data_IF_505693986771
#
_entry.id   IF_505693986771
#
_cell.length_a   1.000
_cell.length_b   1.000
_cell.length_c   1.000
_cell.angle_alpha   90.00
_cell.angle_beta   90.00
_cell.angle_gamma   90.00
#
_symmetry.space_group_name_H-M   'P 1'
#
loop_
_entity.id
_entity.type
_entity.pdbx_description
1 polymer ?
#
# COMPACT_ATOMS: atom_id res chain seq x y z
N UNK A 1 -1.06 3.01 -5.68
CA UNK A 1 -0.30 4.47 -5.88
C UNK A 1 -1.55 5.27 -4.92
N UNK A 2 -1.18 6.03 -3.81
CA UNK A 2 -2.07 6.61 -3.18
C UNK A 2 -2.95 8.24 -4.22
N UNK A 3 -3.74 8.85 -4.07
CA UNK A 3 -4.70 9.42 -4.75
C UNK A 3 -3.78 11.12 -4.87
N UNK A 4 -3.13 11.52 -3.40
CA UNK A 4 -2.59 12.60 -3.27
C UNK A 4 -1.19 12.53 -4.10
N UNK A 5 -0.40 11.10 -3.96
CA UNK A 5 0.98 11.07 -5.03
C UNK A 5 0.51 10.82 -6.56
N UNK A 6 -0.68 10.54 -7.01
CA UNK A 6 -1.00 10.60 -8.48
C UNK A 6 -1.42 11.94 -8.87
N UNK A 7 -1.84 12.52 -8.31
CA UNK A 7 -2.88 13.99 -7.93
C UNK A 7 -0.83 15.13 -8.24
N UNK A 8 -0.18 14.78 -6.93
CA UNK A 8 1.20 15.59 -7.62
C UNK A 8 1.83 14.92 -8.70
N UNK A 9 1.82 13.79 -9.28
CA UNK A 9 2.71 13.53 -10.79
C UNK A 9 1.89 14.05 -11.80
N UNK A 10 0.71 14.15 -11.59
CA UNK A 10 -0.25 14.76 -12.51
C UNK A 10 -0.13 16.54 -12.74
N UNK A 11 0.27 16.68 -11.71
CA UNK A 11 0.26 18.50 -11.47
C UNK A 11 1.67 18.64 -12.08
N UNK A 12 2.65 18.08 -12.27
CA UNK A 12 3.79 17.85 -12.81
C UNK A 12 5.05 18.26 -11.85
N UNK A 13 4.73 18.23 -10.42
CA UNK A 13 5.53 18.76 -9.34
C UNK A 13 6.17 17.64 -8.69
N UNK A 14 6.17 16.47 -9.50
CA UNK A 14 7.31 14.99 -9.03
C UNK A 14 7.61 14.45 -10.48
N UNK A 15 8.24 15.01 -11.70
CA UNK A 15 9.40 14.65 -12.43
C UNK A 15 10.84 14.64 -11.58
N UNK A 16 10.47 13.92 -11.29
CA UNK A 16 12.34 13.34 -10.27
C UNK A 16 13.29 13.39 -11.74
N UNK A 17 14.22 14.54 -11.86
CA UNK A 17 15.21 14.28 -12.27
C UNK A 17 16.35 13.61 -12.93
N UNK A 18 15.95 12.74 -11.61
CA UNK A 18 16.92 11.41 -11.96
C UNK A 18 15.90 10.34 -12.03
N UNK A 19 16.60 10.01 -13.30
CA UNK A 19 15.66 8.78 -14.10
C UNK A 19 16.01 7.42 -13.36
N UNK A 20 14.42 6.36 -13.56
CA UNK A 20 14.92 5.24 -13.24
C UNK A 20 16.27 4.46 -12.13
N UNK A 21 16.35 4.20 -11.69
CA UNK A 21 17.79 3.29 -11.01
C UNK A 21 17.44 2.43 -11.72
N UNK A 22 19.59 1.68 -12.59
CA UNK A 22 19.44 0.81 -13.21
C UNK A 22 18.74 -0.42 -13.34
N UNK A 23 18.31 -0.77 -12.09
CA UNK A 23 16.95 -1.98 -11.46
C UNK A 23 15.94 -2.02 -11.59
N UNK A 24 15.57 -0.81 -11.89
CA UNK A 24 13.97 -0.50 -11.91
C UNK A 24 14.17 -0.26 -13.64
N UNK A 25 15.17 -0.21 -14.48
CA UNK A 25 14.78 0.14 -15.79
C UNK A 25 14.83 -1.41 -16.39
N UNK A 26 15.91 -2.32 -15.98
CA UNK A 26 16.14 -2.93 -16.28
C UNK A 26 14.93 -4.45 -16.10
N UNK A 27 14.00 -3.96 -14.64
CA UNK A 27 13.01 -4.55 -15.12
C UNK A 27 11.87 -4.17 -15.86
N UNK A 28 11.66 -2.79 -16.36
CA UNK A 28 10.53 -2.55 -16.88
C UNK A 28 11.30 -2.97 -18.64
N UNK A 29 12.06 -3.11 -18.84
CA UNK A 29 12.66 -3.50 -20.30
C UNK A 29 12.67 -5.22 -20.45
N UNK A 30 12.68 -5.89 -19.20
CA UNK A 30 12.55 -7.24 -19.19
C UNK A 30 10.96 -7.75 -19.06
N UNK A 31 10.01 -6.69 -18.99
CA UNK A 31 9.07 -6.83 -18.80
C UNK A 31 8.10 -6.57 -20.17
N UNK A 32 8.53 -5.83 -21.00
CA UNK A 32 8.54 -5.34 -22.34
C UNK A 32 9.44 -6.86 -23.26
N UNK A 33 10.43 -6.70 -23.40
CA UNK A 33 10.73 -7.96 -23.88
C UNK A 33 9.58 -9.46 -24.08
N UNK A 34 8.93 -9.46 -22.68
CA UNK A 34 8.51 -10.59 -22.26
C UNK A 34 7.20 -10.54 -22.88
N UNK A 35 6.40 -9.75 -23.04
CA UNK A 35 5.27 -9.16 -23.69
C UNK A 35 4.73 -10.13 -24.89
N UNK A 36 5.72 -10.28 -25.91
CA UNK A 36 5.63 -11.00 -27.47
C UNK A 36 6.18 -12.09 -27.24
N UNK A 37 6.32 -13.23 -26.50
CA UNK A 37 6.72 -14.55 -26.13
C UNK A 37 5.54 -15.20 -25.96
N UNK A 38 4.92 -14.35 -24.41
CA UNK A 38 3.81 -14.35 -23.64
C UNK A 38 2.27 -14.44 -24.31
N UNK A 39 2.33 -13.31 -25.34
CA UNK A 39 1.20 -13.03 -26.47
C UNK A 39 1.27 -14.50 -27.28
N UNK A 40 2.50 -14.83 -27.62
CA UNK A 40 2.26 -16.14 -28.61
C UNK A 40 2.24 -17.66 -28.46
N UNK A 41 2.72 -17.18 -27.32
CA UNK A 41 2.35 -18.53 -26.12
C UNK A 41 0.93 -18.51 -26.12
N UNK A 42 -0.11 -17.71 -25.61
CA UNK A 42 -1.63 -17.38 -25.38
C UNK A 42 -2.37 -17.91 -26.24
N UNK A 43 -1.54 -17.13 -27.96
CA UNK A 43 -2.07 -17.27 -29.29
C UNK A 43 -2.24 -19.24 -29.65
N UNK A 44 -1.11 -19.44 -29.54
CA UNK A 44 -0.98 -21.25 -29.48
C UNK A 44 -2.04 -21.83 -28.81
N UNK A 45 -1.65 -21.96 -27.29
CA UNK A 45 -3.00 -22.71 -26.39
C UNK A 45 -4.63 -22.29 -26.75
N UNK A 46 -4.90 -21.46 -27.36
CA UNK A 46 -6.54 -20.93 -27.55
C UNK A 46 -6.66 -20.79 -29.02
N UNK A 47 -5.66 -21.10 -29.65
CA UNK A 47 -5.91 -21.04 -31.44
C UNK A 47 -6.65 -20.04 -32.18
N UNK A 48 -5.93 -18.61 -31.51
CA UNK A 48 -6.68 -17.57 -31.99
C UNK A 48 -5.25 -16.54 -32.14
N UNK A 49 -5.96 -15.48 -32.95
CA UNK A 49 -4.84 -14.33 -33.50
C UNK A 49 -4.99 -13.37 -32.40
N UNK A 50 -3.65 -13.02 -31.88
CA UNK A 50 -3.67 -11.72 -31.41
C UNK A 50 -3.12 -10.87 -32.13
N UNK A 51 -3.54 -9.66 -31.50
CA UNK A 51 -3.19 -8.53 -32.24
C UNK A 51 -2.13 -7.31 -31.15
N UNK A 52 -1.29 -7.02 -31.95
CA UNK A 52 -0.91 -5.66 -31.23
C UNK A 52 -1.22 -4.64 -31.00
N UNK A 53 -1.87 -3.71 -30.14
CA UNK A 53 -2.16 -1.95 -30.25
C UNK A 53 -1.16 -1.66 -30.12
N UNK A 54 -0.89 -0.16 -31.36
CA UNK A 54 0.07 0.34 -31.26
C UNK A 54 -0.27 1.95 -30.46
N UNK A 55 -1.49 1.85 -30.72
CA UNK A 55 -2.40 3.13 -30.05
C UNK A 55 -3.30 3.42 -28.85
N UNK A 56 -3.20 4.72 -28.44
CA UNK A 56 -3.60 5.08 -26.84
C UNK A 56 -5.08 5.29 -27.43
N UNK A 57 -6.37 4.61 -26.57
CA UNK A 57 -7.46 4.52 -26.72
C UNK A 57 -8.16 5.47 -25.51
N UNK A 58 -8.99 5.99 -25.95
CA UNK A 58 -10.36 7.19 -25.11
C UNK A 58 -11.27 6.66 -25.44
N UNK A 59 -11.58 6.58 -23.85
CA UNK A 59 -13.24 6.65 -23.63
C UNK A 59 -14.31 7.51 -24.31
N UNK A 60 -15.32 7.39 -25.17
CA UNK A 60 -15.91 8.25 -25.84
C UNK A 60 -16.38 9.12 -24.92
N UNK A 61 -17.28 9.30 -23.97
CA UNK A 61 -17.91 10.07 -23.34
C UNK A 61 -17.08 10.42 -21.80
N UNK A 62 -16.06 9.84 -21.14
CA UNK A 62 -14.91 10.13 -20.35
C UNK A 62 -13.55 10.27 -21.20
N UNK A 63 -13.07 11.66 -21.96
CA UNK A 63 -12.07 11.82 -22.33
C UNK A 63 -10.75 11.77 -21.85
N UNK A 64 -10.78 11.68 -20.54
CA UNK A 64 -9.86 11.67 -19.63
C UNK A 64 -9.36 9.77 -19.41
N UNK A 65 -10.29 9.35 -19.06
CA UNK A 65 -9.88 7.79 -19.10
C UNK A 65 -9.65 7.56 -20.79
N UNK A 66 -7.98 7.01 -20.50
CA UNK A 66 -7.19 6.13 -21.60
C UNK A 66 -6.53 4.86 -21.35
N UNK A 67 -6.85 3.77 -22.58
CA UNK A 67 -6.27 2.87 -22.16
C UNK A 67 -5.19 2.65 -23.20
N UNK A 68 -3.37 1.61 -22.64
CA UNK A 68 -2.86 1.52 -23.67
C UNK A 68 -2.93 0.38 -23.21
N UNK A 69 -3.42 -1.08 -24.58
CA UNK A 69 -3.28 -2.17 -24.57
C UNK A 69 -2.66 -3.11 -24.88
N UNK A 70 -2.39 -4.25 -24.22
CA UNK A 70 -0.72 -5.19 -24.33
C UNK A 70 -1.37 -5.59 -25.98
N UNK A 71 -2.87 -6.27 -25.51
CA UNK A 71 -2.74 -7.23 -27.10
C UNK A 71 -4.65 -7.09 -26.85
N UNK A 72 -4.66 -7.44 -27.80
CA UNK A 72 -6.73 -8.34 -28.23
C UNK A 72 -6.95 -9.22 -29.16
N UNK A 73 -7.77 -9.61 -28.85
CA UNK A 73 -8.10 -10.97 -29.69
C UNK A 73 -9.46 -10.99 -30.14
N UNK A 74 -9.76 -12.01 -31.16
CA UNK A 74 -11.47 -12.52 -30.95
C UNK A 74 -11.42 -13.78 -30.52
N UNK A 75 -12.16 -14.11 -29.30
CA UNK A 75 -12.58 -15.36 -29.20
C UNK A 75 -13.67 -15.43 -29.87
N UNK A 76 -14.62 -17.35 -29.31
CA UNK A 76 -15.81 -17.49 -29.35
C UNK A 76 -16.12 -18.00 -28.46
N UNK A 77 -17.64 -17.97 -28.15
CA UNK A 77 -18.24 -18.36 -27.23
C UNK A 77 -18.58 -20.14 -26.99
N UNK A 78 -19.31 -20.59 -26.41
CA UNK A 78 -19.13 -21.79 -26.36
C UNK A 78 -20.55 -22.54 -27.36
N UNK A 79 -21.13 -21.35 -28.17
CA UNK A 79 -21.86 -21.77 -29.26
C UNK A 79 -20.92 -20.81 -30.60
N UNK A 80 -20.33 -20.99 -30.54
CA UNK A 80 -19.07 -20.77 -31.91
C UNK A 80 -19.21 -19.03 -32.12
N UNK A 81 -19.67 -18.16 -31.80
CA UNK A 81 -19.88 -17.12 -31.33
C UNK A 81 -19.05 -16.21 -31.46
N UNK A 82 -18.24 -15.40 -32.28
CA UNK A 82 -17.44 -14.64 -31.91
C UNK A 82 -17.55 -13.12 -30.78
N UNK A 83 -16.48 -12.87 -29.97
CA UNK A 83 -16.16 -11.60 -29.10
C UNK A 83 -15.02 -11.56 -29.23
N UNK A 84 -14.86 -10.01 -28.36
CA UNK A 84 -13.66 -9.02 -29.06
C UNK A 84 -12.97 -9.50 -27.15
N UNK A 85 -11.92 -9.67 -26.80
CA UNK A 85 -11.65 -9.58 -25.51
C UNK A 85 -10.32 -8.93 -25.44
N UNK A 86 -9.78 -8.23 -24.48
CA UNK A 86 -8.41 -7.78 -24.32
C UNK A 86 -7.54 -8.85 -23.84
N UNK A 87 -6.18 -8.68 -23.65
CA UNK A 87 -5.24 -9.38 -23.24
C UNK A 87 -4.26 -8.80 -22.44
N UNK A 88 -4.32 -8.57 -20.72
CA UNK A 88 -3.20 -7.99 -20.53
C UNK A 88 -2.05 -8.73 -19.79
N UNK A 89 -0.70 -8.53 -20.24
CA UNK A 89 0.59 -9.19 -19.99
C UNK A 89 0.90 -8.62 -18.53
N UNK A 90 1.46 -9.16 -17.76
CA UNK A 90 2.64 -9.75 -16.35
C UNK A 90 3.15 -10.21 -16.51
N UNK A 91 4.27 -9.72 -15.93
CA UNK A 91 5.53 -10.58 -15.42
C UNK A 91 5.63 -9.84 -14.01
N UNK A 92 5.72 -10.93 -13.05
CA UNK A 92 6.22 -10.63 -11.72
C UNK A 92 7.08 -12.17 -11.23
N UNK A 93 7.52 -12.03 -9.91
CA UNK A 93 8.42 -12.62 -9.15
C UNK A 93 7.98 -13.53 -8.66
N UNK A 94 8.72 -15.25 -8.46
CA UNK A 94 7.68 -16.38 -8.43
C UNK A 94 7.32 -16.50 -6.75
N UNK A 95 7.86 -15.73 -5.62
CA UNK A 95 7.70 -15.30 -4.62
C UNK A 95 5.98 -14.67 -4.33
N UNK A 96 5.35 -14.31 -5.33
CA UNK A 96 4.56 -13.40 -5.74
C UNK A 96 3.02 -14.76 -6.53
N UNK A 97 3.40 -15.65 -6.48
CA UNK A 97 2.53 -16.69 -7.23
C UNK A 97 1.24 -17.08 -6.58
N UNK A 98 1.41 -17.19 -4.84
CA UNK A 98 0.27 -17.23 -4.31
C UNK A 98 -0.65 -16.20 -4.59
N UNK A 99 -0.17 -15.29 -4.63
CA UNK A 99 -1.30 -13.60 -4.71
C UNK A 99 -2.44 -14.24 -6.14
N UNK A 100 -1.63 -15.34 -6.73
CA UNK A 100 -3.03 -15.68 -7.87
C UNK A 100 -3.02 -17.21 -7.81
N UNK A 101 -3.35 -17.65 -6.64
CA UNK A 101 -3.44 -18.85 -6.26
C UNK A 101 -5.27 -19.49 -6.20
N UNK A 102 -5.94 -20.61 -7.37
CA UNK A 102 -6.79 -20.72 -7.79
C UNK A 102 -6.95 -20.19 -8.77
N UNK A 103 -8.64 -19.25 -8.51
CA UNK A 103 -8.93 -17.74 -9.70
C UNK A 103 -8.54 -16.89 -8.80
N UNK A 104 -7.79 -16.54 -8.15
CA UNK A 104 -7.02 -15.59 -7.76
C UNK A 104 -6.62 -14.26 -8.80
N UNK A 105 -6.96 -12.76 -8.82
CA UNK A 105 -5.70 -11.60 -9.12
C UNK A 105 -5.93 -10.89 -8.14
N UNK A 106 -4.33 -9.92 -7.96
CA UNK A 106 -4.52 -9.16 -7.62
C UNK A 106 -5.32 -7.88 -7.47
N UNK A 107 -6.16 -7.03 -6.73
CA UNK A 107 -7.00 -6.70 -6.83
C UNK A 107 -6.87 -5.43 -8.13
N UNK A 108 -5.16 -4.84 -7.99
CA UNK A 108 -5.47 -3.31 -8.56
C UNK A 108 -4.73 -4.07 -10.01
N UNK A 109 -4.53 -4.90 -10.54
CA UNK A 109 -4.53 -5.68 -12.24
C UNK A 109 -6.17 -5.56 -12.21
N UNK A 110 -7.26 -6.16 -11.57
CA UNK A 110 -8.45 -6.16 -12.10
C UNK A 110 -9.18 -4.79 -12.08
N UNK A 111 -8.85 -3.96 -11.03
CA UNK A 111 -9.02 -2.72 -11.64
C UNK A 111 -8.27 -1.90 -13.03
N UNK A 112 -7.56 -2.87 -13.01
CA UNK A 112 -6.41 -2.20 -14.48
C UNK A 112 -7.73 -2.25 -15.43
N UNK A 113 -7.82 -3.45 -15.55
CA UNK A 113 -8.05 -4.96 -16.50
C UNK A 113 -9.97 -4.25 -16.79
N UNK A 114 -10.66 -3.45 -15.79
CA UNK A 114 -11.91 -2.94 -15.77
C UNK A 114 -12.34 -1.63 -16.39
N UNK A 115 -10.90 -0.87 -16.12
CA UNK A 115 -11.06 0.40 -16.81
C UNK A 115 -10.72 0.53 -17.97
N UNK A 116 -9.90 -0.68 -18.80
CA UNK A 116 -9.50 -0.82 -20.20
C UNK A 116 -11.04 -1.02 -21.01
N UNK A 117 -11.91 -2.13 -20.31
CA UNK A 117 -13.14 -3.56 -20.11
C UNK A 117 -13.94 -1.81 -20.63
N UNK A 118 -13.84 -0.53 -19.56
CA UNK A 118 -14.73 0.16 -19.78
C UNK A 118 -14.03 0.99 -21.25
N UNK A 119 -12.95 1.69 -20.95
CA UNK A 119 -12.44 2.42 -22.29
C UNK A 119 -12.85 1.77 -23.76
N UNK A 120 -12.56 0.61 -24.10
CA UNK A 120 -13.20 -0.06 -24.73
C UNK A 120 -14.45 -0.48 -25.32
N UNK A 121 -15.26 -0.89 -24.26
CA UNK A 121 -16.54 -1.37 -24.47
C UNK A 121 -16.63 -2.51 -24.82
N UNK A 122 -15.32 -3.26 -24.02
CA UNK A 122 -15.59 -5.23 -24.03
C UNK A 122 -15.77 -5.64 -23.08
N UNK A 123 -16.16 -6.68 -22.89
CA UNK A 123 -16.75 -7.69 -21.77
C UNK A 123 -15.95 -8.55 -20.89
N UNK A 124 -14.71 -8.75 -21.83
CA UNK A 124 -13.66 -9.78 -21.35
C UNK A 124 -12.33 -9.20 -21.51
N UNK A 125 -11.44 -9.56 -20.57
CA UNK A 125 -10.08 -9.31 -20.38
C UNK A 125 -9.52 -10.72 -20.01
N UNK A 126 -8.39 -10.59 -20.37
CA UNK A 126 -7.56 -12.31 -19.85
C UNK A 126 -6.44 -11.47 -19.50
N UNK A 127 -5.75 -11.67 -18.25
CA UNK A 127 -5.09 -11.57 -17.53
C UNK A 127 -3.91 -12.52 -17.62
N UNK A 128 -2.47 -12.64 -18.28
CA UNK A 128 -2.00 -13.53 -18.26
C UNK A 128 -0.12 -12.96 -17.98
N UNK A 129 0.02 -13.65 -16.68
CA UNK A 129 1.19 -13.65 -15.84
C UNK A 129 2.05 -14.71 -15.75
N UNK A 130 3.44 -14.25 -16.21
CA UNK A 130 4.91 -15.07 -16.16
C UNK A 130 5.27 -14.54 -14.81
N UNK A 131 5.66 -15.65 -14.66
CA UNK A 131 6.14 -15.44 -12.82
C UNK A 131 7.93 -15.81 -12.89
N UNK A 132 8.37 -15.55 -13.81
CA UNK A 132 9.56 -16.16 -14.05
C UNK A 132 10.30 -17.43 -14.39
N UNK A 133 11.37 -18.16 -14.85
CA UNK A 133 11.51 -19.54 -14.81
C UNK A 133 11.46 -19.72 -16.61
N UNK A 134 11.36 -20.82 -17.41
CA UNK A 134 11.51 -21.31 -18.12
C UNK A 134 10.34 -22.04 -18.72
N UNK A 135 9.58 -22.36 -18.27
CA UNK A 135 8.39 -23.52 -17.62
C UNK A 135 6.83 -22.66 -18.52
N UNK A 136 6.14 -23.47 -19.38
CA UNK A 136 4.81 -23.16 -19.19
C UNK A 136 4.06 -23.13 -18.18
N UNK A 137 3.97 -23.73 -17.24
CA UNK A 137 3.44 -24.23 -15.66
C UNK A 137 3.63 -22.40 -15.20
N UNK A 138 4.75 -21.75 -15.77
CA UNK A 138 5.20 -20.61 -14.35
C UNK A 138 4.01 -19.16 -15.78
N UNK A 139 3.11 -19.61 -16.50
CA UNK A 139 2.54 -18.67 -16.83
C UNK A 139 1.30 -19.37 -16.28
N UNK A 140 0.59 -18.16 -15.61
CA UNK A 140 -1.64 -18.33 -14.87
C UNK A 140 -2.23 -17.34 -16.28
N UNK A 141 -2.84 -18.06 -16.54
CA UNK A 141 -4.06 -17.17 -17.54
C UNK A 141 -5.38 -16.97 -16.71
N UNK A 142 -5.86 -15.54 -16.19
CA UNK A 142 -7.37 -15.34 -15.56
C UNK A 142 -8.41 -14.46 -16.54
N UNK A 143 -9.70 -15.48 -16.52
CA UNK A 143 -10.41 -14.51 -17.22
C UNK A 143 -10.93 -13.42 -16.28
N UNK A 144 -11.25 -11.93 -16.84
CA UNK A 144 -11.78 -11.26 -15.78
C UNK A 144 -13.18 -10.80 -16.70
N UNK A 145 -14.51 -11.05 -16.18
CA UNK A 145 -15.39 -10.38 -16.60
C UNK A 145 -16.01 -8.99 -16.65
N UNK A 146 -16.42 -8.51 -16.87
CA UNK A 146 -17.40 -7.04 -16.60
C UNK A 146 -18.23 -7.34 -15.81
N UNK A 147 -18.31 -6.10 -15.20
CA UNK A 147 -19.15 -5.92 -14.37
C UNK A 147 -19.96 -4.87 -14.01
N UNK A 148 -21.00 -4.34 -14.80
CA UNK A 148 -21.58 -2.64 -14.80
C UNK A 148 -21.54 -2.09 -13.48
N UNK A 149 -22.11 -2.57 -12.44
CA UNK A 149 -21.98 -1.59 -11.21
C UNK A 149 -20.83 -1.48 -10.79
N UNK A 150 -19.89 -2.96 -10.76
CA UNK A 150 -18.47 -2.06 -10.64
C UNK A 150 -17.76 -1.48 -11.35
N UNK A 151 -17.80 -1.16 -12.60
CA UNK A 151 -17.38 -0.80 -13.67
C UNK A 151 -17.71 0.89 -13.46
N UNK A 152 -19.43 1.16 -13.09
CA UNK A 152 -19.97 2.60 -12.72
C UNK A 152 -19.40 3.01 -11.33
N UNK A 153 -19.03 2.26 -9.90
CA UNK A 153 -18.22 2.66 -9.29
C UNK A 153 -17.30 3.23 -9.74
N UNK A 154 -16.59 2.51 -10.33
CA UNK A 154 -14.98 2.51 -10.89
C UNK A 154 -14.42 4.08 -11.66
N UNK A 155 -16.23 4.57 -12.55
CA UNK A 155 -15.88 5.87 -12.99
C UNK A 155 -16.38 7.35 -12.12
N UNK A 156 -17.01 6.85 -11.31
CA UNK A 156 -17.13 7.56 -10.46
C UNK A 156 -15.92 7.76 -9.33
N UNK A 157 -15.73 6.70 -8.82
CA UNK A 157 -14.63 7.10 -8.17
C UNK A 157 -13.12 8.38 -9.07
N UNK A 158 -13.22 7.76 -10.05
CA UNK A 158 -12.02 7.98 -11.08
C UNK A 158 -12.27 9.53 -11.56
N UNK A 159 -13.76 9.74 -11.76
CA UNK A 159 -14.53 11.40 -11.91
C UNK A 159 -14.34 12.54 -10.93
N UNK A 160 -14.55 11.66 -9.42
CA UNK A 160 -14.44 12.52 -8.77
C UNK A 160 -13.18 12.90 -8.37
N UNK A 161 -11.90 12.08 -8.71
CA UNK A 161 -10.82 12.62 -8.26
C UNK A 161 -10.63 13.48 -9.86
N UNK A 162 -10.62 13.08 -11.23
CA UNK A 162 -10.38 13.97 -11.86
C UNK A 162 -10.80 15.15 -11.91
N UNK A 163 -12.40 15.10 -11.94
CA UNK A 163 -13.03 16.72 -11.94
C UNK A 163 -12.51 17.38 -10.36
N UNK A 164 -12.61 16.71 -9.61
CA UNK A 164 -12.82 17.66 -7.96
C UNK A 164 -11.25 17.45 -7.62
N UNK A 165 -10.12 17.26 -7.87
CA UNK A 165 -8.68 17.35 -7.45
C UNK A 165 -7.76 17.73 -9.01
N UNK A 166 -7.55 17.37 -9.73
CA UNK A 166 -6.78 17.41 -11.38
C UNK A 166 -7.32 18.55 -11.83
N UNK A 167 -8.64 19.14 -12.11
CA UNK A 167 -8.68 20.19 -12.93
C UNK A 167 -9.33 21.18 -12.37
N UNK A 168 -9.70 20.96 -11.09
CA UNK A 168 -9.64 22.07 -9.87
C UNK A 168 -8.24 22.35 -8.98
N UNK A 169 -7.19 21.80 -9.87
CA UNK A 169 -5.99 21.94 -8.93
C UNK A 169 -5.83 21.59 -7.24
N UNK A 170 -6.78 21.34 -6.56
CA UNK A 170 -7.46 20.90 -5.47
C UNK A 170 -6.89 19.61 -5.08
N UNK A 171 -5.42 19.48 -4.14
CA UNK A 171 -4.83 18.39 -3.84
C UNK A 171 -6.20 16.97 -2.53
N UNK A 172 -5.80 16.17 -3.03
CA UNK A 172 -6.79 15.27 -2.29
C UNK A 172 -6.14 14.92 -1.11
N UNK A 173 -7.62 14.45 -0.19
CA UNK A 173 -7.22 14.40 1.53
C UNK A 173 -6.12 12.97 1.39
N UNK A 174 -5.31 13.02 1.92
CA UNK A 174 -5.04 11.69 2.05
C UNK A 174 -5.58 11.03 3.30
N UNK A 175 -6.74 9.84 3.13
CA UNK A 175 -7.40 9.26 3.79
C UNK A 175 -6.93 7.64 3.67
N UNK A 176 -7.11 6.87 4.29
CA UNK A 176 -6.40 5.66 4.79
C UNK A 176 -6.13 5.20 5.84
N UNK A 177 -6.00 3.40 5.93
CA UNK A 177 -5.48 3.52 7.13
C UNK A 177 -3.57 3.36 7.45
N UNK A 178 -3.59 3.33 8.60
CA UNK A 178 -1.99 3.68 8.70
C UNK A 178 -0.92 3.38 8.14
N UNK A 179 -1.13 2.18 7.25
CA UNK A 179 -0.01 1.66 5.67
C UNK A 179 0.27 2.78 5.08
N UNK A 180 -1.04 3.60 5.25
CA UNK A 180 -1.22 4.67 3.71
C UNK A 180 -0.32 5.83 3.98
N UNK A 181 -0.56 5.89 5.58
CA UNK A 181 0.51 7.22 6.52
C UNK A 181 2.11 6.81 6.25
N UNK A 182 2.49 5.36 6.53
CA UNK A 182 3.93 5.36 6.43
C UNK A 182 4.22 5.42 5.07
N UNK A 183 3.49 5.13 4.05
CA UNK A 183 3.87 5.63 2.49
C UNK A 183 4.03 6.52 2.15
N UNK A 184 3.37 7.48 2.53
CA UNK A 184 3.42 8.87 2.80
C UNK A 184 4.42 10.04 3.55
N UNK A 185 4.60 9.44 4.56
CA UNK A 185 5.36 9.79 5.36
C UNK A 185 6.84 9.14 5.08
N UNK A 186 7.05 8.13 4.45
CA UNK A 186 8.33 7.60 3.42
C UNK A 186 8.56 8.51 2.18
N UNK A 187 7.79 9.42 1.53
CA UNK A 187 8.02 9.67 0.63
C UNK A 187 8.17 11.09 0.65
N UNK A 188 7.61 11.76 1.26
CA UNK A 188 8.20 12.80 1.69
C UNK A 188 9.40 13.13 2.58
N UNK A 189 9.85 12.12 3.61
CA UNK A 189 11.21 12.07 4.14
C UNK A 189 12.56 12.38 3.16
N UNK A 190 12.34 11.46 2.32
CA UNK A 190 13.35 11.69 1.05
C UNK A 190 13.24 13.01 0.24
N UNK A 191 12.28 13.77 0.58
CA UNK A 191 12.14 15.17 0.25
C UNK A 191 12.16 16.15 1.25
N UNK A 192 12.37 15.90 2.23
CA UNK A 192 12.92 16.55 3.64
C UNK A 192 14.13 17.71 3.38
N UNK A 193 13.93 18.73 3.09
CA UNK A 193 15.22 19.82 3.14
C UNK A 193 15.12 20.32 4.95
N UNK A 194 16.14 19.85 5.52
CA UNK A 194 15.70 20.21 6.80
C UNK A 194 16.16 22.62 6.86
N UNK A 195 16.55 22.97 6.20
CA UNK A 195 16.52 24.46 5.33
C UNK A 195 15.08 24.80 4.72
N UNK A 196 14.32 23.92 4.73
CA UNK A 196 13.39 24.60 4.17
C UNK A 196 12.27 25.73 4.88
N UNK A 197 12.00 26.85 4.11
CA UNK A 197 11.28 27.87 4.85
C UNK A 197 10.16 27.21 5.72
N UNK A 198 9.36 27.68 6.41
CA UNK A 198 7.67 27.57 6.53
C UNK A 198 6.64 28.10 5.50
N UNK A 199 5.71 26.71 5.72
CA UNK A 199 4.86 27.30 4.51
C UNK A 199 3.45 27.34 5.36
N UNK A 200 3.10 28.37 4.65
CA UNK A 200 1.56 28.89 5.60
C UNK A 200 0.71 27.78 4.89
N UNK A 201 -0.35 27.03 5.70
CA UNK A 201 -1.60 26.20 5.40
C UNK A 201 -2.73 26.50 5.63
N UNK A 202 -3.48 26.96 4.49
CA UNK A 202 -4.84 27.53 4.54
C UNK A 202 -5.82 27.52 5.30
N UNK A 203 -6.78 28.03 5.94
CA UNK A 203 -7.35 28.30 6.67
C UNK A 203 -8.69 27.31 6.86
N UNK A 204 -8.85 27.04 5.47
CA UNK A 204 -9.71 25.85 5.38
C UNK A 204 -9.02 24.36 5.87
N UNK A 205 -7.88 24.11 6.29
CA UNK A 205 -7.40 22.99 7.19
C UNK A 205 -7.75 23.74 8.96
N UNK A 206 -7.99 24.49 9.53
CA UNK A 206 -8.38 24.54 10.46
C UNK A 206 -9.33 23.72 10.86
N UNK A 207 -10.22 22.98 10.55
CA UNK A 207 -11.53 22.14 11.23
C UNK A 207 -10.60 21.03 11.27
N UNK A 208 -9.78 20.24 10.25
CA UNK A 208 -9.04 19.05 10.30
C UNK A 208 -7.49 19.42 11.40
N UNK A 209 -7.36 19.99 11.96
CA UNK A 209 -6.60 20.26 12.78
C UNK A 209 -7.04 20.57 13.98
N UNK A 210 -8.16 20.79 14.24
CA UNK A 210 -8.76 21.14 15.57
C UNK A 210 -9.15 19.67 16.31
N UNK A 211 -9.58 18.79 14.85
CA UNK A 211 -9.97 17.48 14.80
C UNK A 211 -9.21 16.42 15.65
N UNK A 212 -7.96 17.12 14.67
CA UNK A 212 -6.56 16.39 14.80
C UNK A 212 -6.43 16.63 16.29
N UNK A 213 -6.56 17.80 16.82
CA UNK A 213 -6.16 17.95 18.50
C UNK A 213 -6.67 17.12 19.32
N UNK A 214 -8.21 17.05 18.95
CA UNK A 214 -9.06 16.45 19.73
C UNK A 214 -8.86 14.76 19.86
N UNK A 215 -8.67 14.35 18.90
CA UNK A 215 -8.30 12.88 19.07
C UNK A 215 -7.33 12.55 19.06
N UNK A 216 -6.58 13.57 19.30
CA UNK A 216 -5.18 13.24 19.80
C UNK A 216 -5.12 12.79 21.40
N UNK A 217 -5.99 14.20 22.06
CA UNK A 217 -6.18 14.50 23.20
C UNK A 217 -7.15 12.97 23.88
N UNK A 218 -8.18 12.42 23.16
CA UNK A 218 -8.87 11.41 23.44
C UNK A 218 -7.93 10.06 23.64
N UNK A 219 -6.75 10.31 22.69
CA UNK A 219 -6.11 9.13 22.48
C UNK A 219 -5.02 8.95 23.60
N UNK A 220 -4.12 10.18 23.83
CA UNK A 220 -3.64 10.48 25.42
C UNK A 220 -4.60 10.28 26.85
N UNK A 221 -5.46 10.26 26.64
CA UNK A 221 -6.51 9.92 27.86
C UNK A 221 -6.92 8.76 27.96
N UNK A 222 -7.28 8.03 26.76
CA UNK A 222 -7.19 6.44 26.50
C UNK A 222 -6.04 5.25 26.84
N UNK A 223 -4.84 6.26 26.87
CA UNK A 223 -3.78 5.95 27.47
C UNK A 223 -3.28 5.60 28.98
N UNK A 224 -3.65 6.55 29.30
CA UNK A 224 -3.56 6.92 30.59
C UNK A 224 -5.06 5.69 32.20
N UNK A 225 -5.50 5.81 31.24
CA UNK A 225 -6.95 5.07 31.49
C UNK A 225 -6.51 3.55 31.63
N UNK A 226 -5.65 3.08 30.56
CA UNK A 226 -5.23 1.87 29.99
C UNK A 226 -3.98 1.47 30.75
N UNK A 227 -3.27 3.01 31.49
CA UNK A 227 -2.14 2.51 32.29
C UNK A 227 -2.94 2.30 33.74
N UNK A 228 -3.81 2.85 33.95
CA UNK A 228 -4.46 2.93 35.51
C UNK A 228 -4.67 1.09 35.44
N UNK A 229 -5.85 1.27 34.44
CA UNK A 229 -5.67 -0.99 34.45
C UNK A 229 -5.15 -1.50 34.57
N UNK A 230 -3.34 -1.48 34.15
CA UNK A 230 -2.32 -1.81 33.87
C UNK A 230 -1.44 -1.82 35.18
N UNK A 231 -1.85 -0.94 36.36
CA UNK A 231 -1.15 -1.10 37.64
C UNK A 231 -2.05 -1.33 38.27
N UNK A 232 -3.29 -1.81 38.39
CA UNK A 232 -4.48 -2.56 38.82
C UNK A 232 -3.44 -4.14 39.09
N UNK A 233 -3.80 -4.47 37.46
CA UNK A 233 -3.52 -5.60 37.20
C UNK A 233 -2.12 -6.58 37.69
N UNK A 234 -1.31 -5.61 37.76
CA UNK A 234 -0.31 -5.82 37.92
C UNK A 234 -0.16 -6.00 40.32
N UNK A 235 -0.64 -4.87 40.78
CA UNK A 235 -1.25 -5.02 42.18
C UNK A 235 -1.68 -6.69 42.29
N UNK A 236 -2.43 -6.96 41.45
CA UNK A 236 -2.90 -7.95 42.02
C UNK A 236 -2.06 -9.28 41.40
N UNK A 237 -1.70 -9.10 40.36
CA UNK A 237 -0.80 -10.13 40.42
C UNK A 237 0.41 -10.27 41.33
N UNK A 238 1.08 -9.36 42.06
CA UNK A 238 2.17 -9.21 42.99
C UNK A 238 1.29 -10.14 44.13
N UNK A 239 0.07 -9.92 44.37
CA UNK A 239 -0.80 -10.51 45.77
C UNK A 239 -0.29 -11.91 45.39
N UNK A 240 -0.82 -12.28 43.81
CA UNK A 240 -0.96 -14.05 43.82
C UNK A 240 0.84 -14.24 43.55
N UNK A 241 1.65 -13.93 43.28
CA UNK A 241 2.91 -14.29 43.35
C UNK A 241 3.44 -14.08 44.84
N UNK A 242 3.61 -13.76 45.77
CA UNK A 242 3.29 -13.34 47.03
C UNK A 242 2.73 -14.93 47.52
N UNK A 243 2.01 -14.71 47.69
CA UNK A 243 0.94 -16.16 47.78
C UNK A 243 1.72 -17.64 47.50
N UNK A 244 2.23 -17.16 45.97
CA UNK A 244 2.46 -18.80 45.33
C UNK A 244 4.19 -19.02 45.78
N UNK A 245 4.98 -18.03 46.30
CA UNK A 245 6.11 -17.78 46.72
C UNK A 245 7.10 -18.26 45.85
N UNK A 246 7.85 -19.52 46.22
CA UNK A 246 8.29 -20.55 45.07
C UNK A 246 7.85 -21.36 44.29
N UNK A 247 6.69 -21.25 44.60
CA UNK A 247 5.71 -22.51 43.36
C UNK A 247 5.71 -21.81 42.12
N UNK A 248 5.74 -22.86 41.29
CA UNK A 248 5.67 -22.24 39.45
C UNK A 248 4.25 -22.31 38.82
N UNK A 249 3.74 -23.34 39.81
CA UNK A 249 1.77 -23.31 39.36
C UNK A 249 1.25 -23.29 40.86
N UNK A 250 0.03 -22.74 40.77
CA UNK A 250 -1.13 -23.00 41.34
C UNK A 250 -2.29 -23.03 41.53
N UNK A 251 -2.89 -23.44 42.04
CA UNK A 251 -4.53 -24.08 41.80
C UNK A 251 -5.50 -23.07 42.73
N UNK A 252 -6.60 -23.16 42.34
CA UNK A 252 -7.95 -22.13 42.98
C UNK A 252 -9.13 -22.81 42.82
N UNK A 253 -9.86 -23.16 43.38
CA UNK A 253 -11.43 -23.99 43.12
C UNK A 253 -12.19 -22.51 42.72
N UNK A 254 -12.66 -22.63 41.57
CA UNK A 254 -13.78 -21.79 40.47
C UNK A 254 -15.24 -22.00 41.21
N UNK A 255 -15.72 -23.04 40.84
CA UNK A 255 -16.81 -24.00 40.97
C UNK A 255 -16.85 -25.66 40.83
N UNK A 256 -17.80 -26.41 41.45
CA UNK A 256 -18.09 -27.58 41.52
C UNK A 256 -17.39 -28.22 40.18
N UNK A 257 -17.48 -27.34 39.06
CA UNK A 257 -16.91 -27.75 37.82
C UNK A 257 -15.44 -27.06 37.30
N UNK A 258 -15.35 -25.93 37.93
CA UNK A 258 -13.96 -25.62 37.02
C UNK A 258 -13.01 -25.26 38.01
N UNK A 259 -11.40 -24.78 37.92
CA UNK A 259 -10.44 -24.07 38.75
C UNK A 259 -10.19 -23.16 37.84
N UNK A 260 -9.22 -22.30 38.61
CA UNK A 260 -7.94 -21.59 38.04
C UNK A 260 -6.69 -22.28 38.48
N UNK A 261 -6.28 -22.29 36.79
CA UNK A 261 -4.60 -22.71 37.02
C UNK A 261 -3.83 -21.75 36.75
N UNK A 262 -2.90 -20.94 37.94
CA UNK A 262 -2.08 -20.04 37.74
C UNK A 262 -0.61 -20.57 37.31
N UNK A 263 -0.35 -19.80 36.24
CA UNK A 263 1.15 -20.56 35.60
C UNK A 263 2.56 -19.68 35.94
N UNK A 264 3.63 -19.40 37.03
CA UNK A 264 4.75 -18.77 37.08
C UNK A 264 6.09 -19.13 37.35
N UNK A 265 6.39 -19.51 35.88
CA UNK A 265 7.80 -19.59 35.57
C UNK A 265 8.60 -18.69 35.18
N UNK A 266 10.25 -19.32 35.56
CA UNK A 266 11.13 -17.93 35.08
C UNK A 266 11.18 -18.41 33.34
N UNK A 267 11.34 -17.16 32.81
CA UNK A 267 11.50 -16.89 31.81
C UNK A 267 13.31 -16.45 31.38
N UNK A 268 13.57 -16.88 30.36
CA UNK A 268 15.12 -17.06 30.03
C UNK A 268 15.09 -16.70 28.86
N UNK A 269 15.27 -14.81 28.39
CA UNK A 269 15.63 -14.45 27.17
C UNK A 269 16.84 -14.12 26.76
N UNK A 270 17.58 -14.36 25.96
CA UNK A 270 19.02 -14.41 25.48
C UNK A 270 18.97 -12.70 24.61
N UNK A 271 19.27 -11.62 25.07
CA UNK A 271 19.58 -10.06 24.22
C UNK A 271 20.71 -10.20 24.22
N UNK A 272 21.03 -9.38 23.19
CA UNK A 272 22.62 -8.83 22.80
C UNK A 272 22.74 -7.55 23.65
N UNK A 273 24.10 -7.82 24.00
CA UNK A 273 24.46 -6.28 24.74
C UNK A 273 25.35 -5.20 23.82
N UNK A 274 24.56 -4.55 22.91
CA UNK A 274 25.23 -3.86 22.11
C UNK A 274 26.25 -3.17 21.84
N UNK A 275 26.18 -2.31 23.93
CA UNK A 275 26.85 -1.08 24.05
C UNK A 275 28.21 -2.27 24.44
N UNK A 276 28.35 -3.62 25.35
CA UNK A 276 29.75 -4.26 25.05
C UNK A 276 29.89 -5.00 23.68
N UNK A 277 29.50 -5.00 23.25
CA UNK A 277 29.76 -5.63 22.03
C UNK A 277 30.56 -4.50 20.67
N UNK A 278 30.33 -3.31 21.07
CA UNK A 278 31.25 -1.97 20.64
C UNK A 278 31.81 -1.85 21.02
N UNK A 279 32.30 -2.01 22.03
CA UNK A 279 33.30 -1.64 23.06
C UNK A 279 34.30 -2.46 22.71
N UNK A 280 33.77 -4.25 22.83
CA UNK A 280 35.13 -5.17 22.95
C UNK A 280 35.33 -5.67 21.49
N UNK A 281 34.37 -5.26 20.57
CA UNK A 281 34.16 -5.68 18.88
C UNK A 281 33.91 -4.89 18.15
N UNK A 282 34.56 -3.37 18.01
CA UNK A 282 34.12 -2.18 17.22
C UNK A 282 33.73 -2.67 15.61
N UNK A 283 34.61 -3.07 14.82
CA UNK A 283 34.54 -4.11 13.96
C UNK A 283 33.71 -4.89 13.50
N UNK A 284 33.56 -6.29 14.32
CA UNK A 284 31.88 -6.69 14.04
C UNK A 284 30.27 -5.89 14.34
N UNK A 285 30.54 -4.64 15.39
CA UNK A 285 29.58 -4.09 15.80
C UNK A 285 29.36 -3.15 14.27
N UNK A 286 30.52 -2.55 13.56
CA UNK A 286 30.35 -1.81 12.52
C UNK A 286 29.84 -2.40 11.10
N UNK A 287 30.24 -3.67 10.80
CA UNK A 287 29.92 -4.62 9.80
C UNK A 287 28.38 -4.98 9.91
N UNK A 288 27.69 -5.13 11.08
CA UNK A 288 26.39 -6.04 11.29
C UNK A 288 25.31 -4.89 12.11
N UNK A 289 25.61 -4.30 12.85
CA UNK A 289 24.85 -2.99 13.15
C UNK A 289 24.35 -2.28 12.11
N UNK A 290 23.43 -1.78 11.00
CA UNK A 290 23.55 -1.03 10.20
C UNK A 290 22.47 0.19 11.13
N UNK A 291 22.74 1.30 11.30
CA UNK A 291 21.54 2.65 11.40
C UNK A 291 20.66 2.39 10.60
N UNK A 292 19.42 2.47 10.83
CA UNK A 292 18.51 2.52 9.47
C UNK A 292 17.86 4.02 9.44
N UNK A 293 18.42 4.59 8.16
CA UNK A 293 18.56 5.75 7.42
C UNK A 293 17.24 6.00 8.32
N UNK A 294 16.99 7.53 8.42
CA UNK A 294 15.42 8.32 8.94
C UNK A 294 14.41 7.50 7.84
N UNK A 295 13.46 7.00 8.30
CA UNK A 295 12.44 6.53 7.13
C UNK A 295 11.45 7.12 7.26
N UNK A 296 11.47 7.95 8.32
CA UNK A 296 9.87 8.49 8.61
C UNK A 296 10.05 10.20 9.57
N UNK A 297 8.78 10.52 9.13
CA UNK A 297 8.68 12.46 9.66
C UNK A 297 7.72 11.72 10.86
N UNK A 298 7.76 12.39 11.71
CA UNK A 298 7.05 12.63 12.83
C UNK A 298 6.03 14.13 12.80
N UNK A 299 5.04 13.84 12.70
CA UNK A 299 4.41 14.92 12.90
C UNK A 299 3.77 15.73 13.88
N UNK A 300 4.34 17.01 14.83
CA UNK A 300 4.02 17.65 15.97
C UNK A 300 2.81 18.85 16.02
N UNK A 301 1.65 18.99 16.00
CA UNK A 301 1.07 20.15 15.72
C UNK A 301 1.10 21.26 17.75
N UNK A 302 0.85 21.67 17.41
CA UNK A 302 1.05 22.56 19.18
C UNK A 302 -0.09 24.19 18.75
N UNK A 303 -0.61 24.00 19.77
CA UNK A 303 -1.21 25.85 19.91
C UNK A 303 -0.23 26.85 20.35
N UNK A 304 0.43 27.50 19.41
CA UNK A 304 0.92 28.57 20.24
C UNK A 304 0.68 30.06 20.22
N UNK A 305 0.75 31.27 21.35
CA UNK A 305 0.34 32.36 21.36
C UNK A 305 1.02 33.40 20.36
N UNK A 306 0.68 34.03 19.64
CA UNK A 306 1.13 34.54 18.47
C UNK A 306 1.43 35.88 19.37
N UNK A 307 2.67 35.89 19.52
CA UNK A 307 3.41 37.59 20.76
C UNK A 307 3.52 38.45 19.71
N UNK A 308 3.64 40.15 19.86
CA UNK A 308 3.86 40.65 19.27
C UNK A 308 4.33 40.97 18.26
N UNK A 309 4.12 41.02 17.25
CA UNK A 309 4.93 41.11 16.31
C UNK A 309 4.72 39.92 14.91
N UNK A 310 4.50 39.17 15.39
CA UNK A 310 4.00 38.03 14.47
C UNK A 310 3.52 38.26 14.12
N UNK A 311 4.40 37.86 12.26
CA UNK A 311 3.29 37.70 10.70
C UNK A 311 3.59 36.53 10.65
N UNK A 312 2.23 35.75 10.09
CA UNK A 312 2.14 34.58 9.42
C UNK A 312 3.01 34.78 7.75
N UNK A 313 3.90 33.80 8.22
CA UNK A 313 4.37 33.22 6.36
C UNK A 313 3.72 33.45 4.97
N UNK A 314 4.13 34.76 4.04
CA UNK A 314 3.11 34.75 3.14
C UNK A 314 3.68 33.54 2.16
N UNK A 315 2.09 33.23 1.57
CA UNK A 315 2.47 32.22 0.89
C UNK A 315 3.41 32.16 -0.77
N UNK A 316 4.38 31.77 -0.90
CA UNK A 316 4.63 31.96 -2.59
C UNK A 316 3.73 30.91 -3.30
#
# INVERSE_FOLDING_TARGET
>A
MLPCMVYKSKMGEERTKNGLDASTQFMFDIGHVSEQPIADYFAAIHGVKVRNDTIMYRHPYYPWMIADLDRRTTMRDKDGSPYEALIEIKTASYQKKDEWAGSLVPIYYVYQCRHYMAVMNVDTTFIVCHFGGGMASDIVTRKISRIRGQEEALIETLKDFWLGNILTQTPPIPNGPGVVQSRVSYYYSKLADKNRPQIPIESSYKPLLEELLALKDKKAQAKKDMDAIDDEIKAKEIALIDRMGAATEGVCDNDDKTFFQITYKPNSTETVDKEGLRIAYPEVYAQYVKTKAESSRTMRISVKKKTKGFVMPSGN
#
